data_IF_970844565607
#
_entry.id   IF_970844565607
#
_cell.length_a   1.000
_cell.length_b   1.000
_cell.length_c   1.000
_cell.angle_alpha   90.00
_cell.angle_beta   90.00
_cell.angle_gamma   90.00
#
_symmetry.space_group_name_H-M   'P 1'
#
loop_
_entity.id
_entity.type
_entity.pdbx_description
1 polymer ?
#
# COMPACT_ATOMS: atom_id res chain seq x y z
N UNK A 1 -22.27 -15.37 0.14
CA UNK A 1 -20.89 -15.01 0.23
C UNK A 1 -20.46 -13.28 -0.43
N UNK A 2 -20.50 -12.46 0.24
CA UNK A 2 -19.94 -11.28 -0.60
C UNK A 2 -18.75 -10.98 -1.11
N UNK A 3 -18.37 -10.78 -2.09
CA UNK A 3 -17.19 -10.26 -3.00
C UNK A 3 -16.44 -9.93 -1.89
N UNK A 4 -16.56 -9.25 -0.51
CA UNK A 4 -15.33 -8.74 0.27
C UNK A 4 -14.75 -9.95 0.98
N UNK A 5 -15.53 -11.29 0.86
CA UNK A 5 -14.72 -12.16 1.79
C UNK A 5 -13.60 -12.64 1.28
N UNK A 6 -13.17 -12.30 -0.59
CA UNK A 6 -12.21 -12.53 -0.89
C UNK A 6 -11.05 -11.69 -0.58
N UNK A 7 -11.15 -10.73 0.03
CA UNK A 7 -10.07 -9.57 0.63
C UNK A 7 -9.98 -9.85 2.12
N UNK A 8 -10.95 -10.11 2.81
CA UNK A 8 -11.36 -10.04 3.94
C UNK A 8 -10.16 -10.37 5.01
N UNK A 9 -9.19 -9.99 5.86
CA UNK A 9 -7.99 -10.76 6.36
C UNK A 9 -6.61 -9.70 6.79
N UNK A 10 -5.84 -10.18 6.79
CA UNK A 10 -4.97 -9.24 7.07
C UNK A 10 -3.56 -9.87 6.30
N UNK A 11 -2.85 -9.09 5.51
CA UNK A 11 -2.08 -9.45 4.83
C UNK A 11 -0.66 -8.87 4.73
N UNK A 12 0.35 -9.65 4.48
CA UNK A 12 2.06 -8.86 4.68
C UNK A 12 2.50 -8.41 3.49
N UNK A 13 3.48 -7.58 3.78
CA UNK A 13 3.98 -7.24 2.23
C UNK A 13 4.54 -8.16 1.97
N UNK A 14 5.27 -8.60 0.52
CA UNK A 14 6.01 -9.97 0.78
C UNK A 14 7.24 -8.85 -0.39
N UNK A 15 6.64 -7.89 -1.09
CA UNK A 15 7.45 -7.24 -2.37
C UNK A 15 7.03 -6.27 -3.19
N UNK A 16 7.78 -5.34 -3.40
CA UNK A 16 7.27 -3.91 -4.05
C UNK A 16 8.09 -3.84 -5.58
N UNK A 17 7.48 -3.66 -6.24
CA UNK A 17 8.14 -2.69 -7.94
C UNK A 17 7.33 -1.60 -8.23
N UNK A 18 8.03 -1.16 -9.18
CA UNK A 18 7.72 -0.19 -10.07
C UNK A 18 8.25 -0.13 -11.22
N UNK A 19 7.24 0.36 -12.67
CA UNK A 19 8.00 0.29 -13.59
C UNK A 19 7.40 1.41 -14.25
N UNK A 20 8.14 2.54 -14.93
CA UNK A 20 8.07 3.90 -15.69
C UNK A 20 7.23 3.27 -16.54
N UNK A 21 6.93 4.60 -17.75
CA UNK A 21 6.34 4.08 -18.51
C UNK A 21 7.43 4.18 -19.98
N UNK A 22 8.88 4.73 -19.74
CA UNK A 22 9.83 4.50 -20.63
C UNK A 22 10.43 2.74 -20.13
N UNK A 23 10.00 2.04 -19.53
CA UNK A 23 10.40 0.71 -19.10
C UNK A 23 11.55 0.37 -17.95
N UNK A 24 11.55 2.02 -17.30
CA UNK A 24 12.64 1.78 -16.34
C UNK A 24 12.03 0.61 -15.23
N UNK A 25 12.53 -0.29 -14.79
CA UNK A 25 12.01 -1.16 -13.27
C UNK A 25 12.80 -0.81 -11.82
N UNK A 26 12.35 -0.53 -10.90
CA UNK A 26 12.97 -0.18 -9.73
C UNK A 26 12.01 -1.47 -8.84
N UNK A 27 13.17 -2.63 -8.12
CA UNK A 27 13.07 -3.67 -7.09
C UNK A 27 12.76 -3.02 -5.43
N UNK A 28 13.00 -1.76 -5.40
CA UNK A 28 12.92 -1.35 -3.92
C UNK A 28 12.34 0.19 -4.28
N UNK A 29 11.04 0.56 -4.55
CA UNK A 29 10.78 1.97 -4.88
C UNK A 29 10.03 2.12 -3.01
N UNK A 30 10.29 1.22 -2.41
CA UNK A 30 9.90 1.73 -0.74
C UNK A 30 11.18 1.32 -0.05
N UNK A 31 12.64 1.58 -0.80
CA UNK A 31 13.47 1.28 0.29
C UNK A 31 13.49 -0.36 0.11
N UNK A 32 15.00 -0.83 0.50
CA UNK A 32 15.58 -2.16 1.02
C UNK A 32 14.56 -3.01 2.12
N UNK A 33 14.20 -3.91 1.99
CA UNK A 33 13.12 -4.85 3.17
C UNK A 33 11.96 -3.81 3.55
N UNK A 34 10.69 -3.01 2.83
CA UNK A 34 9.97 -2.11 3.35
C UNK A 34 8.92 -3.61 4.44
N UNK A 35 8.64 -3.18 5.57
CA UNK A 35 7.35 -4.02 6.07
C UNK A 35 5.79 -3.15 5.77
N UNK A 36 5.27 -4.45 5.31
CA UNK A 36 3.67 -3.43 5.07
C UNK A 36 2.43 -4.29 5.93
N UNK A 37 1.23 -3.86 6.07
CA UNK A 37 0.02 -4.16 6.90
C UNK A 37 -0.75 -4.09 6.28
N UNK A 38 -1.57 -4.82 5.12
CA UNK A 38 -2.82 -4.13 4.84
C UNK A 38 -4.02 -5.42 5.18
N UNK A 39 -5.23 -4.58 6.21
CA UNK A 39 -6.07 -5.05 6.48
C UNK A 39 -7.32 -4.69 5.47
N UNK A 40 -8.22 -5.91 5.12
CA UNK A 40 -9.28 -5.55 4.79
C UNK A 40 -10.58 -6.26 5.57
N UNK A 41 -11.65 -5.92 6.41
CA UNK A 41 -12.45 -6.30 6.69
C UNK A 41 -13.63 -6.36 6.43
N UNK A 42 -14.72 -7.86 7.09
CA UNK A 42 -15.85 -8.24 5.98
C UNK A 42 -16.82 -6.82 6.22
N UNK A 43 -17.11 -6.09 6.73
CA UNK A 43 -17.88 -5.22 6.65
C UNK A 43 -17.31 -3.87 6.35
N UNK A 44 -16.03 -3.80 5.10
CA UNK A 44 -16.00 -3.07 3.86
C UNK A 44 -15.12 -1.95 4.38
N UNK A 45 -14.28 -2.04 5.10
CA UNK A 45 -12.72 -1.40 5.76
C UNK A 45 -12.17 -1.91 5.21
N UNK A 46 -10.97 -0.81 5.28
CA UNK A 46 -9.54 -1.12 4.84
C UNK A 46 -8.30 -0.24 5.72
N UNK A 47 -7.20 -0.74 6.39
CA UNK A 47 -6.29 -0.22 6.49
C UNK A 47 -5.33 -0.71 5.33
N UNK A 48 -4.06 0.64 5.09
CA UNK A 48 -3.20 0.17 4.70
C UNK A 48 -1.65 0.42 5.21
N UNK A 49 -0.26 0.02 5.29
CA UNK A 49 0.29 1.08 6.48
C UNK A 49 2.03 0.26 5.51
N UNK A 50 2.46 1.08 5.56
CA UNK A 50 4.01 0.91 4.93
C UNK A 50 5.09 1.84 5.23
N UNK A 51 6.23 0.95 6.07
CA UNK A 51 7.09 1.32 6.28
C UNK A 51 8.60 0.67 5.67
N UNK A 52 8.71 1.82 4.85
CA UNK A 52 10.13 1.96 3.89
C UNK A 52 11.18 1.44 4.93
N UNK A 53 11.71 0.42 3.84
CA UNK A 53 12.95 0.26 4.58
C UNK A 53 14.23 1.12 4.92
N UNK A 54 14.86 0.80 5.95
CA UNK A 54 16.62 1.48 6.23
C UNK A 54 15.97 2.69 7.42
N UNK A 55 14.21 2.57 7.83
CA UNK A 55 14.66 3.65 8.63
C UNK A 55 15.08 3.60 10.02
N UNK A 56 15.29 4.69 10.70
CA UNK A 56 16.40 4.34 11.71
C UNK A 56 15.60 5.36 13.08
N UNK A 57 15.53 4.74 13.94
CA UNK A 57 15.19 5.37 15.48
C UNK A 57 15.64 7.05 15.54
N UNK A 58 15.18 7.67 15.97
CA UNK A 58 15.22 9.35 15.83
C UNK A 58 15.32 9.77 17.27
N UNK A 59 16.42 10.69 17.87
CA UNK A 59 16.54 11.19 19.20
C UNK A 59 15.50 11.59 19.51
N UNK A 60 15.64 12.43 21.21
CA UNK A 60 14.35 12.66 21.00
C UNK A 60 14.39 14.41 20.51
N UNK A 61 15.66 14.70 19.82
CA UNK A 61 15.25 16.25 19.29
C UNK A 61 15.17 15.90 17.74
N UNK A 62 14.53 15.69 17.25
CA UNK A 62 14.44 15.03 15.52
C UNK A 62 14.48 16.31 14.87
N UNK A 63 15.64 16.49 14.09
CA UNK A 63 15.57 17.80 13.50
C UNK A 63 14.13 18.38 12.30
N UNK A 64 14.20 19.14 11.77
CA UNK A 64 13.38 19.47 10.85
C UNK A 64 13.32 18.76 9.79
N UNK A 65 14.81 18.23 9.43
CA UNK A 65 15.49 17.18 8.23
C UNK A 65 14.95 15.73 8.69
N UNK A 66 14.94 15.55 9.50
CA UNK A 66 14.47 14.05 10.22
C UNK A 66 13.13 13.82 10.35
N UNK A 67 12.34 14.70 10.86
CA UNK A 67 10.98 14.88 10.44
C UNK A 67 10.30 14.51 9.18
N UNK A 68 10.93 15.74 8.03
CA UNK A 68 10.83 15.46 6.92
C UNK A 68 11.13 13.85 6.39
N UNK A 69 12.20 13.37 6.31
CA UNK A 69 12.30 11.96 5.87
C UNK A 69 11.70 11.03 6.65
N UNK A 70 11.14 11.00 7.82
CA UNK A 70 10.18 10.07 8.23
C UNK A 70 8.80 10.14 7.92
N UNK A 71 8.35 11.48 7.77
CA UNK A 71 7.10 11.59 6.99
C UNK A 71 6.78 10.94 5.31
N UNK A 72 8.10 11.18 4.62
CA UNK A 72 8.41 10.74 3.36
C UNK A 72 8.44 8.93 3.18
N UNK A 73 8.73 8.31 4.46
CA UNK A 73 8.79 6.94 4.46
C UNK A 73 8.55 6.42 5.13
N UNK A 74 7.08 6.88 5.15
CA UNK A 74 6.12 6.01 5.99
C UNK A 74 4.42 6.72 4.79
N UNK A 75 3.77 5.45 4.79
CA UNK A 75 2.45 5.43 4.34
C UNK A 75 1.41 5.14 5.07
N UNK A 76 0.81 5.71 5.54
CA UNK A 76 -0.81 5.08 6.00
C UNK A 76 -2.00 5.74 5.55
N UNK A 77 -2.80 4.81 5.68
CA UNK A 77 -4.57 5.39 4.91
C UNK A 77 -5.42 4.38 5.44
N UNK A 78 -6.79 5.06 5.64
CA UNK A 78 -7.52 4.17 6.14
C UNK A 78 -9.10 4.53 5.48
N UNK A 79 -9.91 3.60 5.04
CA UNK A 79 -10.97 3.86 4.95
C UNK A 79 -12.40 3.07 4.37
N UNK A 80 -12.68 3.36 3.35
CA UNK A 80 -13.51 2.04 2.94
C UNK A 80 -13.55 1.38 1.19
N UNK A 81 -13.42 0.10 1.48
CA UNK A 81 -13.34 -0.47 0.55
C UNK A 81 -14.22 -0.79 -0.43
N UNK A 82 -14.25 -1.50 -1.75
CA UNK A 82 -15.33 -2.36 -2.61
C UNK A 82 -14.38 -2.94 -3.47
N UNK A 83 -14.79 -4.20 -3.49
CA UNK A 83 -14.23 -4.98 -4.82
C UNK A 83 -15.20 -5.44 -5.77
N UNK A 84 -15.05 -5.15 -7.45
CA UNK A 84 -15.61 -5.69 -8.17
C UNK A 84 -14.90 -5.98 -9.11
N UNK A 85 -14.50 -7.66 -9.44
CA UNK A 85 -14.36 -8.28 -10.00
C UNK A 85 -13.16 -8.24 -9.49
N UNK A 86 -11.96 -7.92 -10.68
CA UNK A 86 -10.90 -7.71 -10.45
C UNK A 86 -10.31 -6.22 -10.07
N UNK A 87 -11.00 -5.35 -9.30
CA UNK A 87 -10.85 -4.28 -9.24
C UNK A 87 -11.25 -3.85 -8.00
N UNK A 88 -10.46 -3.75 -7.15
CA UNK A 88 -10.50 -2.78 -5.57
C UNK A 88 -10.17 -1.27 -5.38
N UNK A 89 -11.46 -0.89 -5.34
CA UNK A 89 -11.28 0.87 -4.74
C UNK A 89 -11.13 1.12 -3.40
N UNK A 90 -10.01 1.44 -3.16
CA UNK A 90 -9.84 1.98 -1.48
C UNK A 90 -10.16 3.92 -1.59
N UNK A 91 -11.76 3.86 -0.69
CA UNK A 91 -11.95 5.21 -0.85
C UNK A 91 -11.44 5.85 0.74
N UNK A 92 -10.16 6.28 0.45
CA UNK A 92 -9.82 6.72 1.98
C UNK A 92 -10.04 8.09 2.54
N UNK A 93 -10.55 7.94 3.97
CA UNK A 93 -10.86 8.34 4.66
C UNK A 93 -9.74 9.49 5.61
N UNK A 94 -8.38 8.88 5.97
CA UNK A 94 -7.80 9.53 6.88
C UNK A 94 -6.59 8.78 6.34
N UNK A 95 -5.35 9.71 6.06
CA UNK A 95 -4.01 9.28 5.45
C UNK A 95 -2.67 10.43 5.90
N UNK A 96 -1.60 9.64 6.18
CA UNK A 96 -0.46 10.07 6.41
C UNK A 96 -0.31 11.35 5.28
N UNK A 97 -0.60 10.88 4.41
CA UNK A 97 -0.41 12.06 2.70
C UNK A 97 -2.08 12.67 2.87
N UNK A 98 -2.02 13.93 3.04
CA UNK A 98 -3.60 14.93 3.27
C UNK A 98 -3.61 14.42 1.92
N UNK A 99 -2.79 14.66 0.78
CA UNK A 99 -3.81 14.87 -0.96
C UNK A 99 -4.36 13.71 -0.77
N UNK A 100 -4.17 12.37 -0.04
CA UNK A 100 -5.13 11.02 -0.65
C UNK A 100 -6.86 11.18 0.14
N UNK A 101 -6.49 12.24 1.11
CA UNK A 101 -7.86 12.21 2.04
C UNK A 101 -9.54 12.27 0.59
N UNK A 102 -10.39 11.76 1.02
CA UNK A 102 -11.59 11.71 0.20
C UNK A 102 -11.15 11.64 -1.44
N UNK A 103 -10.04 10.79 -1.60
CA UNK A 103 -10.28 10.09 -2.63
C UNK A 103 -9.68 8.32 -3.16
N UNK A 104 -10.68 7.82 -4.48
CA UNK A 104 -10.52 6.81 -4.28
C UNK A 104 -9.31 5.98 -5.30
N UNK A 105 -8.17 5.35 -4.73
CA UNK A 105 -7.17 4.36 -4.84
C UNK A 105 -7.77 3.51 -5.47
N UNK A 106 -7.60 3.34 -7.00
CA UNK A 106 -7.72 2.22 -7.52
C UNK A 106 -7.21 1.13 -8.07
N UNK A 107 -7.08 -0.15 -7.52
CA UNK A 107 -5.77 -1.09 -7.69
C UNK A 107 -6.81 -2.32 -8.22
N UNK A 108 -6.07 -2.59 -9.75
CA UNK A 108 -6.34 -4.02 -10.17
C UNK A 108 -5.72 -5.51 -9.52
N UNK A 109 -6.46 -6.26 -8.96
CA UNK A 109 -6.01 -7.40 -7.94
C UNK A 109 -5.89 -8.80 -8.94
N UNK A 110 -5.01 -9.44 -8.32
CA UNK A 110 -4.84 -10.95 -8.82
C UNK A 110 -4.55 -11.69 -7.91
N UNK A 111 -5.89 -12.87 -7.33
CA UNK A 111 -5.45 -13.30 -6.40
C UNK A 111 -4.64 -15.10 -7.21
N UNK A 112 -4.14 -15.33 -6.34
CA UNK A 112 -2.94 -16.61 -6.41
C UNK A 112 -2.65 -17.18 -5.16
N UNK A 113 -3.81 -17.83 -4.78
CA UNK A 113 -3.76 -18.81 -3.15
C UNK A 113 -3.75 -17.72 -2.22
N UNK A 114 -2.66 -18.08 -1.63
CA UNK A 114 -2.58 -16.96 -0.03
C UNK A 114 -2.19 -16.01 -0.77
N UNK A 115 -1.81 -15.38 -1.87
CA UNK A 115 -0.93 -14.08 -2.13
C UNK A 115 -2.28 -13.21 -2.79
N UNK A 116 -2.00 -11.89 -2.81
CA UNK A 116 -3.24 -11.14 -3.99
C UNK A 116 -1.70 -9.79 -4.55
N UNK A 117 -1.77 -9.71 -5.70
CA UNK A 117 -1.05 -8.42 -6.47
C UNK A 117 -1.88 -7.76 -6.35
N UNK A 118 -1.47 -6.57 -6.30
CA UNK A 118 -1.92 -5.03 -6.74
C UNK A 118 -1.31 -4.06 -7.29
N UNK A 119 -1.83 -3.53 -8.09
CA UNK A 119 -0.93 -3.18 -9.16
C UNK A 119 -1.96 -1.56 -9.43
N UNK A 120 -1.55 -0.34 -9.48
CA UNK A 120 -1.33 0.68 -9.44
C UNK A 120 -1.85 1.38 -10.81
N UNK A 121 -2.75 1.76 -11.34
CA UNK A 121 -2.86 2.25 -12.90
C UNK A 121 -1.55 3.28 -13.14
N UNK A 122 -1.15 3.61 -13.90
CA UNK A 122 -0.28 4.21 -14.48
C UNK A 122 -0.55 5.93 -13.77
N UNK A 123 -0.09 6.41 -13.04
CA UNK A 123 0.02 7.36 -11.96
C UNK A 123 1.50 8.45 -12.21
N UNK A 124 1.17 9.89 -12.14
CA UNK A 124 2.77 10.65 -11.80
C UNK A 124 2.79 10.55 -11.03
N UNK A 125 4.15 10.82 -10.74
CA UNK A 125 5.07 10.77 -9.47
C UNK A 125 6.60 10.59 -9.53
N UNK A 126 7.18 12.17 -8.89
CA UNK A 126 8.00 12.84 -9.46
C UNK A 126 8.19 13.09 -11.03
N UNK A 127 7.37 13.43 -11.36
CA UNK A 127 7.43 14.22 -12.83
C UNK A 127 7.61 12.83 -13.67
N UNK A 128 7.14 11.31 -13.04
CA UNK A 128 7.62 10.18 -14.24
C UNK A 128 5.62 9.88 -14.35
N UNK A 129 5.82 9.11 -14.68
CA UNK A 129 4.70 8.59 -15.43
C UNK A 129 4.79 7.05 -14.87
N UNK A 130 4.46 6.25 -13.64
CA UNK A 130 4.53 4.55 -12.94
C UNK A 130 3.81 4.00 -12.77
N UNK A 131 4.03 2.57 -12.93
CA UNK A 131 3.15 1.52 -12.32
C UNK A 131 3.78 0.79 -11.43
N UNK A 132 2.59 0.69 -10.18
CA UNK A 132 3.67 -0.09 -8.78
C UNK A 132 2.70 -1.16 -8.63
N UNK A 133 3.67 -1.90 -8.24
CA UNK A 133 3.34 -3.76 -8.19
C UNK A 133 3.40 -4.04 -7.00
N UNK A 134 2.33 -4.37 -5.99
CA UNK A 134 2.70 -5.11 -4.66
C UNK A 134 2.47 -6.48 -4.59
N UNK A 135 2.94 -7.43 -3.97
CA UNK A 135 2.69 -8.67 -3.70
C UNK A 135 2.63 -8.77 -2.30
N UNK A 136 1.73 -8.83 -1.82
CA UNK A 136 0.85 -9.49 -0.16
C UNK A 136 0.42 -10.79 0.00
N UNK A 137 1.42 -11.59 0.67
CA UNK A 137 0.62 -12.93 1.50
C UNK A 137 -0.43 -12.32 2.60
N UNK A 138 -1.01 -13.35 2.75
CA UNK A 138 -2.59 -13.27 3.53
C UNK A 138 -1.48 -13.61 5.50
N UNK A 139 -1.68 -13.36 6.24
CA UNK A 139 -1.47 -13.61 7.31
C UNK A 139 -2.81 -14.78 7.88
N UNK A 140 -1.95 -15.92 8.75
CA UNK A 140 -3.05 -16.88 9.33
C UNK A 140 -3.86 -16.61 10.77
N UNK A 141 -5.04 -16.31 10.52
CA UNK A 141 -6.43 -15.81 11.80
C UNK A 141 -5.11 -16.17 13.36
N UNK A 142 -5.07 -15.17 14.35
CA UNK A 142 -4.41 -15.09 15.30
C UNK A 142 -5.30 -16.91 16.12
N UNK A 143 -4.99 -17.38 17.00
CA UNK A 143 -6.56 -18.17 17.46
C UNK A 143 -6.10 -17.83 19.00
#
# INVERSE_FOLDING_TARGET
MSSNDKLAGTWKLVSASSTTSNGERSETPYGPNPVGILTYTGDGRVSALISYGGRKALGALASVEEQAEAFKTFLAYAGRYALDGETVTHHVEISSIQNYVGKDLVRNVKFQGERITLVTPPTRVNGKIQTLELIWERLPAEV
#
